data_IF_914784099983
#
_entry.id   IF_914784099983
#
_cell.length_a   1.000
_cell.length_b   1.000
_cell.length_c   1.000
_cell.angle_alpha   90.00
_cell.angle_beta   90.00
_cell.angle_gamma   90.00
#
_symmetry.space_group_name_H-M   'P 1'
#
loop_
_entity.id
_entity.type
_entity.pdbx_description
1 polymer ?
#
# COMPACT_ATOMS: atom_id res chain seq x y z
N UNK A 1 24.58 -0.05 6.54
CA UNK A 1 23.27 -1.34 6.30
C UNK A 1 24.52 -2.53 6.67
N UNK A 2 25.26 -2.93 7.54
CA UNK A 2 26.28 -3.42 7.59
C UNK A 2 25.82 -4.88 8.65
N UNK A 3 24.25 -5.47 8.84
CA UNK A 3 24.22 -6.27 9.85
C UNK A 3 23.22 -7.89 9.04
N UNK A 4 23.19 -7.13 7.16
CA UNK A 4 22.47 -8.37 6.75
C UNK A 4 23.47 -9.37 6.26
N UNK A 5 23.30 -10.35 6.75
CA UNK A 5 24.03 -11.42 6.46
C UNK A 5 24.06 -12.72 4.67
N UNK A 6 22.97 -11.85 4.76
CA UNK A 6 22.39 -13.06 4.04
C UNK A 6 21.66 -14.04 3.51
N UNK A 7 21.88 -14.65 4.64
CA UNK A 7 21.38 -16.46 5.54
C UNK A 7 19.57 -16.22 5.38
N UNK A 8 19.73 -14.91 4.91
CA UNK A 8 17.64 -15.14 4.81
C UNK A 8 17.36 -13.93 3.98
N UNK A 9 15.95 -14.00 3.49
CA UNK A 9 15.66 -13.40 2.81
C UNK A 9 15.42 -11.86 3.40
N UNK A 10 15.17 -10.80 2.44
CA UNK A 10 15.03 -9.49 3.10
C UNK A 10 14.09 -9.51 3.96
N UNK A 11 12.57 -9.91 3.29
CA UNK A 11 11.53 -9.66 4.18
C UNK A 11 11.46 -10.06 4.91
N UNK A 12 12.27 -11.47 5.53
CA UNK A 12 12.40 -12.39 6.99
C UNK A 12 13.34 -11.30 7.72
N UNK A 13 14.38 -10.80 7.36
CA UNK A 13 15.49 -9.90 8.28
C UNK A 13 14.44 -8.58 8.35
N UNK A 14 13.61 -7.95 7.29
CA UNK A 14 12.68 -6.66 7.68
C UNK A 14 11.35 -6.96 8.76
N UNK A 15 11.22 -8.08 8.68
CA UNK A 15 10.16 -8.62 9.38
C UNK A 15 10.47 -8.98 10.98
N UNK A 16 11.85 -9.17 10.97
CA UNK A 16 12.50 -8.97 12.61
C UNK A 16 13.11 -7.86 12.99
N UNK A 17 13.51 -6.97 12.40
CA UNK A 17 13.47 -5.58 12.00
C UNK A 17 12.47 -5.31 12.75
N UNK A 18 11.17 -5.28 11.96
CA UNK A 18 9.88 -4.40 12.60
C UNK A 18 9.21 -5.16 14.43
N UNK A 19 9.34 -6.59 14.05
CA UNK A 19 8.42 -7.23 15.28
C UNK A 19 9.93 -6.71 16.47
N UNK A 20 11.13 -6.73 16.63
CA UNK A 20 12.26 -6.50 17.96
C UNK A 20 11.74 -4.65 18.04
N UNK A 21 11.77 -3.84 17.20
CA UNK A 21 11.19 -2.96 17.25
C UNK A 21 9.84 -2.16 17.87
N UNK A 22 9.38 -3.01 17.56
CA UNK A 22 7.62 -2.74 17.85
C UNK A 22 7.19 -3.38 19.50
N UNK A 23 8.25 -4.88 19.66
CA UNK A 23 8.30 -4.90 21.35
C UNK A 23 9.16 -4.34 21.93
N UNK A 24 10.37 -3.68 21.89
CA UNK A 24 10.85 -2.77 22.20
C UNK A 24 10.23 -1.33 22.35
N UNK A 25 9.59 -0.54 21.84
CA UNK A 25 8.63 0.27 21.95
C UNK A 25 7.47 0.16 22.82
N UNK A 26 6.85 -1.22 22.86
CA UNK A 26 5.75 -1.87 23.61
C UNK A 26 6.72 -1.57 25.26
N UNK A 27 7.22 -2.12 24.86
CA UNK A 27 8.19 -2.62 26.26
C UNK A 27 8.81 -1.03 26.86
N UNK A 28 8.64 0.14 26.58
CA UNK A 28 9.57 1.37 27.05
C UNK A 28 7.77 1.89 27.53
N UNK A 29 6.73 1.92 26.65
CA UNK A 29 5.06 2.34 27.20
C UNK A 29 5.18 1.59 28.28
N UNK A 30 5.06 0.53 28.14
CA UNK A 30 4.66 -0.54 29.50
C UNK A 30 5.59 -0.27 30.75
N UNK A 31 6.80 0.21 30.64
CA UNK A 31 7.61 0.39 31.58
C UNK A 31 7.45 2.12 32.23
N UNK A 32 7.27 2.71 31.47
CA UNK A 32 6.23 4.50 31.41
C UNK A 32 5.14 4.23 31.94
N UNK A 33 4.28 3.23 31.69
CA UNK A 33 2.50 3.29 32.43
C UNK A 33 3.16 3.15 34.08
N UNK A 34 3.47 2.31 34.61
CA UNK A 34 4.17 1.84 35.69
C UNK A 34 4.42 3.54 36.33
N UNK A 35 5.48 4.25 35.81
CA UNK A 35 5.40 5.66 36.73
C UNK A 35 4.71 6.74 36.52
N UNK A 36 3.63 6.44 35.58
CA UNK A 36 2.54 7.85 35.40
C UNK A 36 0.97 6.81 35.57
N UNK A 37 0.31 7.09 36.45
CA UNK A 37 -0.59 6.82 36.69
C UNK A 37 -2.11 7.43 36.00
N UNK A 38 -1.94 8.21 35.62
CA UNK A 38 -2.54 9.29 34.88
C UNK A 38 -2.37 10.08 33.19
N UNK A 39 -1.87 8.77 32.51
CA UNK A 39 -1.68 8.75 30.83
C UNK A 39 -2.83 8.24 30.54
N UNK A 40 -3.96 8.91 30.16
CA UNK A 40 -5.39 8.55 29.71
C UNK A 40 -4.63 7.46 28.19
N UNK A 41 -4.97 6.36 27.95
CA UNK A 41 -4.28 5.55 26.48
C UNK A 41 -4.87 6.21 25.17
N UNK A 42 -3.76 7.11 24.51
CA UNK A 42 -3.86 7.60 23.56
C UNK A 42 -4.20 6.45 22.07
N UNK A 43 -5.21 6.13 21.91
CA UNK A 43 -5.55 5.58 20.99
C UNK A 43 -4.44 5.49 19.46
N UNK A 44 -3.40 4.90 19.77
CA UNK A 44 -2.66 4.87 18.88
C UNK A 44 -2.89 4.21 17.55
N UNK A 45 -4.28 4.06 17.68
CA UNK A 45 -4.97 3.06 16.18
C UNK A 45 -5.99 4.05 15.64
N UNK A 46 -5.97 5.62 15.91
CA UNK A 46 -6.58 6.80 15.17
C UNK A 46 -5.70 7.54 14.60
N UNK A 47 -6.25 7.20 13.10
CA UNK A 47 -5.85 8.48 12.33
C UNK A 47 -6.15 9.69 12.80
N UNK A 48 -5.53 10.98 12.41
CA UNK A 48 -6.48 12.26 12.61
C UNK A 48 -7.08 12.35 11.31
N UNK A 49 -7.94 13.06 12.35
CA UNK A 49 -9.35 13.37 11.36
C UNK A 49 -8.28 13.91 10.04
N UNK A 50 -7.89 14.79 9.95
CA UNK A 50 -7.45 15.15 8.74
C UNK A 50 -6.57 14.07 7.42
N UNK A 51 -5.70 13.03 8.05
CA UNK A 51 -5.60 12.23 7.22
C UNK A 51 -6.65 10.66 7.29
N UNK A 52 -7.47 11.31 8.22
CA UNK A 52 -8.45 10.11 7.35
C UNK A 52 -9.65 10.58 6.10
N UNK A 53 -9.86 11.94 6.01
CA UNK A 53 -10.41 12.89 5.09
C UNK A 53 -9.40 12.59 3.79
N UNK A 54 -8.53 13.26 3.51
CA UNK A 54 -7.17 13.17 2.83
C UNK A 54 -7.06 11.47 2.30
N UNK A 55 -7.39 10.32 3.19
CA UNK A 55 -7.47 8.92 2.36
C UNK A 55 -8.73 8.93 1.87
N UNK A 56 -10.04 9.54 2.32
CA UNK A 56 -10.87 9.67 1.75
C UNK A 56 -10.96 10.02 0.07
N UNK A 57 -10.63 11.09 0.09
CA UNK A 57 -10.20 11.98 -1.39
C UNK A 57 -9.47 11.11 -2.19
N UNK A 58 -8.52 10.84 -1.44
CA UNK A 58 -7.30 10.09 -2.69
C UNK A 58 -7.92 8.53 -2.76
N UNK A 59 -8.97 7.93 -2.32
CA UNK A 59 -9.86 6.57 -2.86
C UNK A 59 -10.67 6.97 -3.60
N UNK A 60 -11.54 8.08 -3.77
CA UNK A 60 -12.06 9.03 -4.41
C UNK A 60 -11.72 9.07 -5.68
N UNK A 61 -10.91 9.73 -6.08
CA UNK A 61 -9.44 10.22 -7.06
C UNK A 61 -9.59 8.73 -7.69
N UNK A 62 -8.97 8.04 -7.20
CA UNK A 62 -7.98 6.66 -7.92
C UNK A 62 -9.47 6.27 -8.42
N UNK A 63 -10.84 5.61 -7.53
CA UNK A 63 -11.64 5.21 -8.21
C UNK A 63 -12.26 6.00 -9.29
N UNK A 64 -12.29 7.69 -9.55
CA UNK A 64 -12.86 7.84 -10.71
C UNK A 64 -11.69 7.70 -12.03
N UNK A 65 -10.36 7.42 -11.52
CA UNK A 65 -9.52 7.46 -12.90
C UNK A 65 -9.42 6.48 -13.11
N UNK A 66 -10.21 5.12 -12.08
CA UNK A 66 -10.12 3.78 -12.45
C UNK A 66 -11.17 3.97 -13.36
N UNK A 67 -12.34 4.20 -13.17
CA UNK A 67 -13.40 4.41 -14.31
C UNK A 67 -13.02 4.90 -15.37
N UNK A 68 -12.27 5.63 -15.42
CA UNK A 68 -12.11 6.39 -17.20
C UNK A 68 -11.19 5.65 -17.57
N UNK A 69 -10.42 4.39 -17.21
CA UNK A 69 -9.91 3.61 -17.80
C UNK A 69 -10.43 2.75 -18.40
N UNK A 70 -10.06 2.69 -20.22
CA UNK A 70 -11.10 1.57 -20.98
C UNK A 70 -10.97 0.42 -20.33
N UNK A 71 -12.24 -0.36 -20.82
CA UNK A 71 -12.61 -1.30 -20.13
C UNK A 71 -11.68 -2.81 -20.16
N UNK A 72 -11.13 -2.94 -21.11
CA UNK A 72 -9.57 -4.16 -21.06
C UNK A 72 -8.66 -4.02 -20.01
N UNK A 73 -8.25 -2.25 -19.79
CA UNK A 73 -7.27 -2.24 -18.82
C UNK A 73 -7.65 -1.95 -17.59
N UNK A 74 -9.25 -1.71 -17.41
CA UNK A 74 -10.15 -1.51 -16.10
C UNK A 74 -10.01 -3.01 -15.41
N UNK A 75 -10.40 -4.17 -16.55
CA UNK A 75 -10.46 -5.25 -16.05
C UNK A 75 -9.01 -5.98 -15.54
N UNK A 76 -8.27 -5.43 -16.52
CA UNK A 76 -6.39 -6.14 -16.16
C UNK A 76 -6.08 -5.82 -14.72
N UNK A 77 -6.85 -4.49 -14.58
CA UNK A 77 -6.02 -3.34 -13.34
C UNK A 77 -6.70 -3.95 -11.98
N UNK A 78 -8.09 -4.34 -12.26
CA UNK A 78 -8.80 -4.85 -10.97
C UNK A 78 -8.76 -6.34 -10.80
N UNK A 79 -7.82 -7.45 -11.79
CA UNK A 79 -7.60 -8.43 -11.31
C UNK A 79 -6.63 -8.44 -10.84
N UNK A 80 -5.63 -7.63 -11.28
CA UNK A 80 -3.84 -7.47 -11.19
C UNK A 80 -4.22 -7.38 -9.51
N UNK A 81 -4.49 -5.84 -9.57
CA UNK A 81 -4.73 -5.18 -7.65
C UNK A 81 -5.62 -6.21 -6.98
N UNK A 82 -6.92 -6.26 -6.94
CA UNK A 82 -7.95 -6.72 -5.82
C UNK A 82 -7.68 -8.21 -6.30
N UNK A 83 -7.33 -9.03 -6.92
CA UNK A 83 -7.66 -10.53 -7.14
C UNK A 83 -6.18 -10.98 -6.98
N UNK A 84 -4.81 -10.31 -6.88
CA UNK A 84 -3.52 -10.83 -7.26
C UNK A 84 -2.87 -11.81 -7.73
N UNK A 85 -3.89 -11.78 -9.31
CA UNK A 85 -3.31 -12.87 -10.17
C UNK A 85 -2.42 -12.15 -10.73
N UNK A 86 -1.72 -13.38 -11.54
CA UNK A 86 -0.22 -13.43 -12.26
C UNK A 86 -0.98 -13.09 -13.29
N UNK A 87 0.06 -12.28 -14.15
CA UNK A 87 0.24 -11.70 -15.75
C UNK A 87 -0.40 -13.01 -17.01
N UNK A 88 0.10 -14.36 -16.47
CA UNK A 88 -0.83 -15.52 -17.08
C UNK A 88 -2.00 -16.03 -16.90
N UNK A 89 -2.37 -15.91 -15.44
CA UNK A 89 -3.60 -15.95 -15.50
C UNK A 89 -4.61 -15.24 -15.61
N UNK A 90 -4.17 -13.62 -15.85
CA UNK A 90 -4.93 -12.57 -16.47
C UNK A 90 -5.27 -12.94 -18.05
N UNK A 91 -3.92 -13.15 -18.66
CA UNK A 91 -3.99 -13.59 -20.07
C UNK A 91 -5.29 -15.07 -20.52
N UNK A 92 -5.16 -15.76 -19.73
CA UNK A 92 -6.09 -16.85 -19.72
C UNK A 92 -7.32 -16.50 -19.62
N UNK A 93 -7.48 -16.02 -18.44
CA UNK A 93 -9.05 -15.41 -18.31
C UNK A 93 -10.02 -14.33 -19.04
N UNK A 94 -8.69 -13.70 -20.26
CA UNK A 94 -9.56 -12.46 -20.96
C UNK A 94 -9.06 -12.76 -22.26
N UNK A 95 -8.88 -14.56 -22.24
CA UNK A 95 -7.85 -14.92 -23.95
C UNK A 95 -7.35 -13.53 -24.67
N UNK A 96 -6.24 -12.77 -23.70
CA UNK A 96 -5.01 -11.98 -24.28
C UNK A 96 -3.54 -12.64 -24.15
N UNK A 97 -2.79 -12.50 -24.85
CA UNK A 97 -1.16 -12.47 -24.68
C UNK A 97 -0.99 -12.16 -23.42
N UNK A 98 -0.27 -12.81 -22.27
CA UNK A 98 0.63 -12.27 -21.14
C UNK A 98 1.34 -11.16 -21.16
N UNK A 99 2.01 -10.96 -22.21
CA UNK A 99 2.66 -9.49 -22.81
C UNK A 99 1.44 -7.99 -23.18
N UNK A 100 0.36 -8.88 -23.39
CA UNK A 100 -0.13 -7.86 -23.66
C UNK A 100 -1.10 -7.30 -22.29
N UNK A 101 -1.33 -7.67 -21.57
CA UNK A 101 -1.77 -8.04 -20.14
C UNK A 101 -1.08 -7.27 -19.31
N UNK A 102 0.30 -7.47 -19.40
CA UNK A 102 1.56 -6.70 -18.68
C UNK A 102 1.81 -5.06 -19.15
N UNK A 103 1.73 -4.97 -20.25
CA UNK A 103 1.77 -3.68 -21.33
C UNK A 103 0.63 -2.95 -20.82
N UNK A 104 -0.56 -3.45 -21.18
CA UNK A 104 -1.92 -2.77 -20.23
C UNK A 104 -2.00 -2.24 -19.18
N UNK A 105 -1.54 -3.17 -17.86
CA UNK A 105 -1.03 -3.25 -16.68
C UNK A 105 -0.70 -1.90 -16.43
N UNK A 106 0.69 -2.32 -17.36
CA UNK A 106 2.11 -1.09 -17.01
C UNK A 106 1.20 0.15 -17.14
N UNK A 107 0.31 0.75 -18.49
CA UNK A 107 -0.23 1.56 -19.25
C UNK A 107 -0.78 2.26 -18.00
N UNK A 108 -2.34 1.42 -17.30
CA UNK A 108 -2.57 1.58 -16.33
C UNK A 108 -2.30 2.11 -15.42
N UNK A 109 -1.09 1.68 -14.64
CA UNK A 109 -1.20 1.70 -13.56
C UNK A 109 0.19 3.45 -13.63
N UNK A 110 0.78 3.40 -14.92
CA UNK A 110 1.17 5.19 -14.85
C UNK A 110 0.08 6.07 -14.99
N UNK A 111 -1.01 5.86 -15.44
CA UNK A 111 -2.22 6.76 -15.67
C UNK A 111 -2.73 7.53 -14.51
N UNK A 112 -3.27 5.84 -13.61
CA UNK A 112 -3.12 6.21 -12.07
C UNK A 112 -1.99 6.96 -11.21
N UNK A 113 -1.18 6.72 -11.42
CA UNK A 113 0.35 7.30 -10.37
C UNK A 113 0.11 8.67 -10.62
N UNK A 114 0.08 9.49 -12.36
CA UNK A 114 0.10 10.15 -12.24
C UNK A 114 -0.98 11.35 -11.98
N UNK A 115 -2.48 10.57 -12.07
CA UNK A 115 -2.83 11.14 -11.34
C UNK A 115 -2.98 11.25 -9.83
N UNK A 116 -2.61 10.49 -9.27
CA UNK A 116 -2.08 10.81 -7.91
C UNK A 116 -0.98 12.07 -7.80
N UNK A 117 0.14 11.35 -8.33
CA UNK A 117 1.14 12.90 -8.70
C UNK A 117 0.77 13.92 -8.27
N UNK A 118 -0.45 14.22 -9.88
CA UNK A 118 -1.07 15.94 -9.74
C UNK A 118 -1.83 16.06 -8.47
N UNK A 119 -2.34 15.65 -7.90
CA UNK A 119 -3.55 15.92 -6.36
C UNK A 119 -2.53 16.15 -5.24
N UNK A 120 -0.82 15.35 -5.41
CA UNK A 120 -0.27 16.12 -4.63
C UNK A 120 0.29 17.44 -4.87
N UNK A 121 0.56 17.29 -5.94
CA UNK A 121 1.00 18.89 -6.61
C UNK A 121 0.27 20.19 -6.40
N UNK A 122 -1.05 19.99 -6.21
CA UNK A 122 -2.39 20.79 -6.45
C UNK A 122 -2.35 20.66 -4.86
N UNK A 123 -2.06 20.28 -3.70
CA UNK A 123 -1.60 20.42 -2.26
C UNK A 123 -0.41 21.29 -2.20
N UNK A 124 0.39 21.35 -2.54
CA UNK A 124 1.52 22.50 -2.63
C UNK A 124 1.23 23.97 -2.96
#
# INVERSE_FOLDING_TARGET
MDKFNFKSTLSTWMYRICVNTCLTQLNKLSKIQVCNEHIEPRDYNCLLPEEVFELKELKELINTQMEKLPDKSKNIARLRLFKQLSFNEIAEKLDIRSSSARTNFTRSRKRLQKAVDNYYKECE
#
